data_IF_311902025448
#
_entry.id   IF_311902025448
#
_cell.length_a   1.000
_cell.length_b   1.000
_cell.length_c   1.000
_cell.angle_alpha   90.00
_cell.angle_beta   90.00
_cell.angle_gamma   90.00
#
_symmetry.space_group_name_H-M   'P 1'
#
loop_
_entity.id
_entity.type
_entity.pdbx_description
1 polymer ?
#
# COMPACT_ATOMS: atom_id res chain seq x y z
N UNK A 1 -3.08 -3.29 15.62
CA UNK A 1 -3.86 -2.87 14.44
C UNK A 1 -2.94 -2.21 13.41
N UNK A 2 -1.70 -0.91 14.33
CA UNK A 2 -0.79 -0.39 13.48
C UNK A 2 -0.14 -1.38 12.50
N UNK A 3 0.34 -2.64 13.21
CA UNK A 3 1.34 -3.64 11.72
C UNK A 3 0.38 -3.77 10.64
N UNK A 4 -0.67 -4.51 11.29
CA UNK A 4 -1.47 -4.64 10.21
C UNK A 4 -1.98 -3.54 9.33
N UNK A 5 -2.02 -2.22 9.35
CA UNK A 5 -2.29 -1.56 8.77
C UNK A 5 -1.19 -1.32 7.53
N UNK A 6 -0.12 -1.44 8.46
CA UNK A 6 0.96 -1.53 7.45
C UNK A 6 1.16 -2.47 6.40
N UNK A 7 1.19 -3.82 7.03
CA UNK A 7 0.97 -4.70 6.36
C UNK A 7 -0.49 -4.66 5.31
N UNK A 8 -1.58 -4.58 5.48
CA UNK A 8 -2.24 -4.24 4.24
C UNK A 8 -2.28 -2.93 3.66
N UNK A 9 -1.47 -2.15 3.54
CA UNK A 9 -0.73 -1.18 2.17
C UNK A 9 -0.16 -1.84 1.77
N UNK A 10 1.03 -2.30 1.88
CA UNK A 10 1.86 -3.24 1.51
C UNK A 10 1.55 -4.54 0.51
N UNK A 11 0.97 -4.91 1.25
CA UNK A 11 -0.28 -6.41 0.34
C UNK A 11 -1.09 -5.78 -0.84
N UNK A 12 -1.68 -4.28 -0.24
CA UNK A 12 -2.36 -4.14 -1.56
C UNK A 12 -1.79 -3.50 -2.66
N UNK A 13 -0.63 -2.80 -2.26
CA UNK A 13 0.39 -2.41 -3.08
C UNK A 13 1.39 -3.28 -4.14
N UNK A 14 1.27 -4.50 -3.73
CA UNK A 14 1.91 -5.62 -4.27
C UNK A 14 0.74 -6.26 -4.75
N UNK A 15 -0.20 -5.97 -4.90
CA UNK A 15 -1.60 -6.86 -5.50
C UNK A 15 -1.90 -8.14 -4.61
N UNK A 16 -1.77 -8.56 -3.53
CA UNK A 16 -1.93 -9.68 -2.76
C UNK A 16 -3.07 -9.48 -1.79
N UNK A 17 -3.85 -9.27 -2.65
CA UNK A 17 -5.48 -8.72 -1.94
C UNK A 17 -5.80 -9.66 -1.12
N UNK A 18 -5.27 -11.26 -1.23
CA UNK A 18 -5.63 -12.49 -0.46
C UNK A 18 -5.01 -12.59 1.13
N UNK A 19 -3.25 -12.01 0.77
CA UNK A 19 -2.69 -11.63 2.25
C UNK A 19 -3.31 -10.75 3.03
N UNK A 20 -3.36 -9.63 2.50
CA UNK A 20 -4.38 -8.55 3.34
C UNK A 20 -5.40 -8.91 4.61
N UNK A 21 -4.84 -8.35 5.59
CA UNK A 21 -5.39 -8.24 7.29
C UNK A 21 -6.66 -8.57 6.66
N UNK A 22 -7.63 -9.21 7.47
CA UNK A 22 -8.84 -9.38 7.55
C UNK A 22 -9.65 -7.99 7.91
N UNK A 23 -9.91 -7.40 8.48
CA UNK A 23 -10.31 -6.18 9.20
C UNK A 23 -10.24 -5.25 8.29
N UNK A 24 -9.31 -4.68 7.07
CA UNK A 24 -9.08 -4.03 5.63
C UNK A 24 -9.67 -4.77 4.66
N UNK A 25 -9.54 -6.33 4.70
CA UNK A 25 -9.88 -6.95 3.34
C UNK A 25 -11.19 -7.21 3.55
N UNK A 26 -12.39 -7.02 4.49
CA UNK A 26 -13.72 -7.23 4.50
C UNK A 26 -14.05 -6.25 5.39
N UNK A 27 -13.43 -4.82 4.87
CA UNK A 27 -13.66 -3.07 5.21
C UNK A 27 -14.53 -3.25 6.66
N UNK A 28 -14.00 -3.80 7.32
CA UNK A 28 -14.84 -3.88 9.21
C UNK A 28 -13.87 -2.57 9.89
N UNK A 29 -12.99 -1.83 9.05
CA UNK A 29 -12.26 -0.52 9.84
C UNK A 29 -13.22 -0.05 10.71
N UNK A 30 -14.61 0.16 10.64
CA UNK A 30 -15.46 0.97 11.61
C UNK A 30 -15.52 0.31 12.88
N UNK A 31 -15.51 -1.02 12.87
CA UNK A 31 -15.74 -2.02 14.21
C UNK A 31 -14.40 -2.01 15.07
N UNK A 32 -13.42 -1.40 14.79
CA UNK A 32 -12.20 -1.25 14.97
C UNK A 32 -12.06 -0.15 16.04
N UNK A 33 -11.46 0.00 17.36
CA UNK A 33 -11.33 1.15 18.23
C UNK A 33 -9.67 1.57 17.74
N UNK A 34 -8.89 3.15 17.45
CA UNK A 34 -8.20 3.16 17.49
C UNK A 34 -8.00 4.62 17.64
N UNK A 35 -7.06 5.08 17.60
CA UNK A 35 -6.50 6.79 17.90
C UNK A 35 -7.02 7.44 17.33
N UNK A 36 -8.19 8.01 16.89
CA UNK A 36 -8.94 8.99 16.08
C UNK A 36 -8.13 9.46 15.55
N UNK A 37 -7.03 10.45 15.57
CA UNK A 37 -5.75 10.90 15.19
C UNK A 37 -5.53 10.51 13.90
N UNK A 38 -5.43 8.84 14.07
CA UNK A 38 -4.76 7.64 12.69
C UNK A 38 -6.27 7.70 11.74
N UNK A 39 -7.30 7.82 11.80
CA UNK A 39 -8.16 7.53 11.72
C UNK A 39 -7.94 7.94 9.90
N UNK A 40 -7.56 8.76 9.22
CA UNK A 40 -7.68 9.51 7.75
C UNK A 40 -6.37 9.11 7.68
N UNK A 41 -5.50 8.36 8.09
CA UNK A 41 -4.20 7.19 7.98
C UNK A 41 -5.25 6.04 7.32
N UNK A 42 -5.87 5.28 9.00
CA UNK A 42 -6.27 4.32 8.09
C UNK A 42 -7.48 4.07 7.19
N UNK A 43 -8.11 5.08 6.96
CA UNK A 43 -9.32 5.28 5.90
C UNK A 43 -8.71 5.41 4.74
N UNK A 44 -7.13 6.00 4.20
CA UNK A 44 -6.42 5.70 3.31
C UNK A 44 -5.64 4.96 2.61
N UNK A 45 -5.80 3.92 3.80
CA UNK A 45 -5.04 2.48 3.72
C UNK A 45 -6.09 1.35 3.23
N UNK A 46 -7.42 1.82 3.50
CA UNK A 46 -8.42 1.31 3.15
C UNK A 46 -8.30 1.55 1.76
N UNK A 47 -8.61 2.60 0.88
CA UNK A 47 -9.02 3.18 -0.15
C UNK A 47 -7.88 2.39 -0.89
N UNK A 48 -6.60 2.52 -0.40
CA UNK A 48 -5.47 1.56 -1.27
C UNK A 48 -6.09 -0.12 -1.33
N UNK A 49 -6.41 -0.73 -0.32
CA UNK A 49 -6.92 -2.29 -0.46
C UNK A 49 -8.09 -2.37 -1.69
N UNK A 50 -8.75 -1.21 -1.68
CA UNK A 50 -10.08 -1.23 -2.47
C UNK A 50 -9.65 -0.47 -4.13
N UNK A 51 -8.64 -0.03 -4.08
CA UNK A 51 -8.04 -0.04 -5.67
C UNK A 51 -7.55 -1.31 -6.13
N UNK A 52 -6.56 -1.99 -4.90
CA UNK A 52 -6.04 -3.07 -5.37
C UNK A 52 -7.36 -4.35 -5.64
N UNK A 53 -8.21 -4.44 -5.22
CA UNK A 53 -9.62 -4.76 -4.93
C UNK A 53 -10.50 -4.64 -6.56
N UNK A 54 -10.01 -3.77 -7.26
CA UNK A 54 -10.85 -3.08 -8.29
C UNK A 54 -12.30 -2.25 -7.84
N UNK A 55 -12.22 -2.02 -6.48
CA UNK A 55 -13.50 -1.39 -6.24
C UNK A 55 -13.63 -0.03 -6.29
N UNK A 56 -13.04 0.84 -7.73
CA UNK A 56 -12.84 1.80 -8.12
C UNK A 56 -14.06 2.92 -7.19
N UNK A 57 -15.38 2.37 -7.60
CA UNK A 57 -16.79 3.06 -6.83
C UNK A 57 -16.70 3.36 -5.60
N UNK A 58 -16.32 2.50 -5.22
CA UNK A 58 -15.83 2.92 -3.34
C UNK A 58 -15.23 3.72 -3.02
N UNK A 59 -14.23 3.69 -4.08
CA UNK A 59 -12.70 4.53 -3.52
C UNK A 59 -13.09 6.10 -3.61
N UNK A 60 -14.03 6.20 -5.07
CA UNK A 60 -14.56 7.60 -5.40
C UNK A 60 -15.48 8.26 -4.44
N UNK A 61 -16.28 7.12 -4.00
CA UNK A 61 -17.78 7.22 -3.05
C UNK A 61 -16.81 7.89 -1.87
N UNK A 62 -15.50 7.38 -1.09
CA UNK A 62 -15.52 8.11 -0.14
C UNK A 62 -14.30 9.04 -0.20
N UNK A 63 -13.74 9.32 -1.29
CA UNK A 63 -12.28 10.56 -1.21
C UNK A 63 -12.32 11.68 -0.73
N UNK A 64 -13.62 12.09 -1.07
CA UNK A 64 -14.18 13.66 -0.74
C UNK A 64 -14.32 13.50 0.74
N UNK A 65 -15.34 12.95 1.44
CA UNK A 65 -15.03 13.10 2.69
C UNK A 65 -13.60 12.87 3.84
N UNK A 66 -12.85 12.16 3.18
CA UNK A 66 -11.58 11.85 3.19
C UNK A 66 -10.69 12.72 3.25
N UNK A 67 -11.04 13.11 2.20
CA UNK A 67 -9.93 15.17 1.96
C UNK A 67 -10.77 16.25 2.64
N UNK A 68 -11.72 16.39 2.68
CA UNK A 68 -12.72 16.91 3.87
C UNK A 68 -11.96 17.23 5.24
N UNK A 69 -12.24 15.40 6.01
CA UNK A 69 -11.46 15.16 7.16
C UNK A 69 -9.43 15.38 7.08
N UNK A 70 -8.99 15.19 5.81
CA UNK A 70 -7.21 15.37 6.18
C UNK A 70 -7.44 17.19 6.27
N UNK A 71 -8.00 18.31 5.73
CA UNK A 71 -8.03 19.83 5.53
C UNK A 71 -8.55 20.29 6.99
N UNK A 72 -9.20 19.02 7.81
CA UNK A 72 -9.42 19.76 8.89
C UNK A 72 -8.25 19.49 9.88
N UNK A 73 -7.59 18.24 9.61
CA UNK A 73 -6.90 17.72 10.61
C UNK A 73 -4.92 18.48 10.49
N UNK A 74 -5.04 19.30 8.89
CA UNK A 74 -3.90 19.34 8.10
C UNK A 74 -3.07 17.76 7.77
N UNK A 75 -3.85 17.27 7.13
CA UNK A 75 -2.71 16.02 6.91
C UNK A 75 -2.27 15.74 5.53
N UNK A 76 -1.94 16.99 5.00
CA UNK A 76 -1.11 16.98 3.55
C UNK A 76 -0.91 15.87 2.89
N UNK A 77 -0.01 15.12 3.36
CA UNK A 77 0.75 13.97 3.18
C UNK A 77 -0.64 12.89 2.58
N UNK A 78 -1.38 12.48 3.61
CA UNK A 78 -2.84 11.68 3.53
C UNK A 78 -3.39 12.24 2.60
N UNK A 79 -3.64 13.28 2.61
CA UNK A 79 -4.76 14.15 1.30
C UNK A 79 -4.12 13.70 0.06
N UNK A 80 -2.84 14.20 -0.06
CA UNK A 80 -1.87 13.56 -1.37
C UNK A 80 -2.37 12.54 -2.03
N UNK A 81 -2.16 11.06 -0.68
CA UNK A 81 -2.14 10.05 -1.30
C UNK A 81 -3.92 9.87 -1.78
N UNK A 82 -4.88 9.96 -0.87
CA UNK A 82 -5.76 10.03 -1.14
C UNK A 82 -6.34 10.80 -2.55
N UNK A 83 -5.63 11.60 -3.08
CA UNK A 83 -5.98 12.04 -4.26
C UNK A 83 -5.67 11.71 -5.87
N UNK A 84 -4.27 10.90 -5.35
CA UNK A 84 -3.62 9.91 -6.03
C UNK A 84 -4.44 8.91 -6.30
N UNK A 85 -4.83 8.43 -5.32
CA UNK A 85 -6.11 6.99 -5.13
C UNK A 85 -7.07 7.70 -6.02
N UNK A 86 -8.04 8.77 -5.61
CA UNK A 86 -9.23 9.49 -6.67
C UNK A 86 -8.64 9.03 -8.04
N UNK A 87 -7.52 9.96 -8.71
CA UNK A 87 -7.33 9.69 -9.84
C UNK A 87 -7.43 8.38 -10.46
N UNK A 88 -6.67 7.21 -9.59
CA UNK A 88 -6.23 5.79 -10.56
C UNK A 88 -7.70 5.84 -10.52
N UNK A 89 -8.58 5.97 -9.08
CA UNK A 89 -9.76 5.23 -9.50
C UNK A 89 -10.85 5.53 -10.41
N UNK A 90 -10.57 6.89 -10.70
CA UNK A 90 -11.27 7.51 -11.81
C UNK A 90 -11.03 7.13 -13.29
N UNK A 91 -10.03 6.77 -13.27
CA UNK A 91 -8.77 6.06 -14.80
C UNK A 91 -9.51 4.73 -14.65
N UNK A 92 -9.69 3.73 -13.45
CA UNK A 92 -10.15 2.62 -13.48
C UNK A 92 -11.66 2.58 -13.88
N UNK A 93 -12.28 3.40 -13.25
CA UNK A 93 -13.90 3.92 -13.98
C UNK A 93 -14.19 4.25 -15.17
N UNK A 94 -13.34 4.37 -15.89
CA UNK A 94 -13.04 4.86 -17.07
C UNK A 94 -13.54 6.32 -17.47
N UNK A 95 -12.97 6.82 -16.57
CA UNK A 95 -13.58 8.58 -16.44
C UNK A 95 -12.01 9.07 -16.98
N UNK A 96 -11.88 9.37 -18.01
CA UNK A 96 -10.62 10.31 -17.84
C UNK A 96 -10.08 11.45 -18.09
N UNK A 97 -11.28 12.57 -17.83
CA UNK A 97 -11.04 13.98 -17.49
C UNK A 97 -11.17 14.09 -16.36
N UNK A 98 -11.70 13.63 -15.31
CA UNK A 98 -11.96 13.47 -14.08
C UNK A 98 -10.90 12.72 -13.79
N UNK A 99 -9.85 11.76 -13.87
CA UNK A 99 -8.79 11.09 -13.90
C UNK A 99 -7.56 12.34 -13.66
N UNK A 100 -7.76 13.10 -14.91
CA UNK A 100 -6.48 14.15 -15.45
C UNK A 100 -6.71 15.01 -14.23
N UNK A 101 -8.01 15.06 -13.91
CA UNK A 101 -8.25 16.85 -13.32
C UNK A 101 -7.89 15.86 -11.38
N UNK A 102 -8.07 15.10 -11.32
CA UNK A 102 -7.72 14.72 -10.05
C UNK A 102 -5.88 14.25 -9.82
N UNK A 103 -5.24 13.92 -10.82
CA UNK A 103 -4.45 14.03 -10.92
C UNK A 103 -3.33 15.47 -11.07
N UNK A 104 -3.80 16.18 -11.63
CA UNK A 104 -3.59 18.25 -11.42
C UNK A 104 -3.29 18.56 -10.47
N UNK A 105 -4.12 17.84 -9.68
CA UNK A 105 -4.40 18.72 -8.12
C UNK A 105 -3.43 17.83 -7.28
N UNK A 106 -3.61 17.06 -7.62
CA UNK A 106 -2.54 15.75 -6.77
C UNK A 106 -0.91 16.33 -7.25
N UNK A 107 -0.39 16.78 -8.32
CA UNK A 107 0.99 17.41 -9.16
C UNK A 107 0.67 18.58 -8.30
N UNK A 108 0.21 19.65 -8.66
CA UNK A 108 0.15 21.10 -7.71
C UNK A 108 0.57 20.89 -6.46
N UNK A 109 -0.07 20.01 -5.30
CA UNK A 109 -0.01 19.88 -3.83
C UNK A 109 1.53 19.29 -3.84
N UNK A 110 1.95 18.24 -4.58
CA UNK A 110 2.90 17.44 -4.83
C UNK A 110 4.49 17.97 -4.78
N UNK A 111 4.46 19.11 -5.92
CA UNK A 111 5.30 19.78 -7.00
C UNK A 111 6.00 20.62 -5.79
N UNK A 112 5.53 21.96 -4.81
CA UNK A 112 6.01 22.36 -3.62
C UNK A 112 6.97 21.69 -2.90
N UNK A 113 7.36 20.50 -2.21
CA UNK A 113 7.92 19.89 -1.71
C UNK A 113 8.47 18.50 -2.04
N UNK A 114 8.33 18.03 -3.30
CA UNK A 114 8.91 17.31 -4.60
C UNK A 114 8.13 15.86 -4.25
N UNK A 115 7.20 15.66 -3.50
CA UNK A 115 6.50 14.47 -3.02
C UNK A 115 6.19 14.00 -4.29
N UNK A 116 6.94 13.00 -5.13
CA UNK A 116 6.67 12.09 -6.01
C UNK A 116 6.34 10.08 -5.31
N UNK A 117 6.82 9.73 -4.28
CA UNK A 117 6.46 8.64 -4.07
C UNK A 117 4.59 8.15 -4.22
N UNK A 118 4.05 8.70 -3.46
CA UNK A 118 2.13 8.30 -3.65
C UNK A 118 1.98 7.96 -5.10
N UNK A 119 2.60 8.86 -6.30
CA UNK A 119 2.70 8.61 -7.55
C UNK A 119 3.17 7.43 -8.41
N UNK A 120 4.10 7.28 -7.69
CA UNK A 120 5.23 5.82 -7.80
C UNK A 120 4.25 4.70 -7.39
N UNK A 121 4.10 4.86 -6.00
CA UNK A 121 3.38 3.30 -5.34
C UNK A 121 2.20 3.45 -6.52
N UNK A 122 1.57 4.21 -6.89
CA UNK A 122 -0.13 4.04 -7.64
C UNK A 122 0.33 3.92 -9.13
N UNK A 123 1.57 4.09 -9.76
CA UNK A 123 2.28 3.80 -11.41
C UNK A 123 1.20 2.93 -12.11
N UNK A 124 0.86 1.66 -11.54
CA UNK A 124 0.11 0.59 -12.34
C UNK A 124 -0.93 1.13 -13.19
N UNK A 125 -1.89 2.06 -11.54
CA UNK A 125 -2.82 2.49 -11.96
C UNK A 125 -3.05 3.68 -13.05
N UNK A 126 -1.88 4.87 -12.95
CA UNK A 126 -1.87 6.18 -13.33
C UNK A 126 -0.85 6.14 -15.03
N UNK A 127 -0.72 4.78 -15.20
CA UNK A 127 0.99 4.84 -15.97
C UNK A 127 0.27 5.42 -17.71
N UNK A 128 -0.88 5.12 -17.89
CA UNK A 128 -1.73 5.53 -19.22
C UNK A 128 -1.73 7.07 -18.99
N UNK A 129 -1.98 7.45 -17.65
CA UNK A 129 -2.54 8.95 -17.85
C UNK A 129 -1.58 10.15 -17.43
N UNK A 130 0.22 9.53 -16.73
CA UNK A 130 1.06 9.75 -16.73
C UNK A 130 1.89 10.27 -17.88
N UNK A 131 1.76 9.27 -19.53
CA UNK A 131 2.36 9.34 -20.44
C UNK A 131 1.72 10.12 -21.20
N UNK A 132 0.50 11.07 -20.75
CA UNK A 132 -0.43 11.78 -22.20
C UNK A 132 0.76 13.40 -21.94
N UNK A 133 1.33 12.93 -20.85
CA UNK A 133 2.27 14.60 -21.34
C UNK A 133 1.85 16.11 -20.67
N UNK A 134 2.37 16.64 -20.92
CA UNK A 134 1.46 18.44 -20.98
C UNK A 134 1.20 18.79 -19.06
N UNK A 135 2.27 18.11 -18.18
CA UNK A 135 2.75 18.35 -16.71
C UNK A 135 2.91 19.29 -16.61
N UNK A 136 3.47 20.45 -17.16
CA UNK A 136 4.20 21.81 -17.26
C UNK A 136 4.92 21.60 -16.04
N UNK A 137 5.13 22.93 -15.34
CA UNK A 137 6.47 22.49 -14.11
C UNK A 137 6.36 21.11 -13.41
N UNK A 138 5.68 20.51 -13.50
CA UNK A 138 5.30 19.52 -12.28
C UNK A 138 6.53 18.36 -13.37
N UNK A 139 6.44 18.39 -14.82
CA UNK A 139 7.45 17.49 -15.30
C UNK A 139 8.55 16.70 -14.56
N UNK A 140 9.31 17.48 -13.97
CA UNK A 140 10.53 16.57 -13.68
C UNK A 140 10.18 15.73 -12.83
N UNK A 141 9.01 16.71 -11.90
CA UNK A 141 8.33 15.22 -10.65
C UNK A 141 7.95 14.33 -10.94
N UNK A 142 6.93 14.15 -12.26
CA UNK A 142 6.23 13.02 -13.32
C UNK A 142 7.52 12.20 -13.52
N UNK A 143 8.54 12.61 -14.19
CA UNK A 143 9.41 11.99 -14.77
C UNK A 143 10.39 10.71 -13.73
N UNK A 144 10.40 11.58 -12.72
CA UNK A 144 10.72 10.55 -11.35
C UNK A 144 9.96 9.69 -10.62
N UNK A 145 8.34 9.98 -10.81
CA UNK A 145 7.70 9.10 -10.36
C UNK A 145 7.48 7.38 -11.10
N UNK A 146 7.71 8.08 -13.01
CA UNK A 146 7.53 7.14 -13.97
C UNK A 146 8.88 6.41 -13.52
N UNK A 147 9.82 6.92 -13.56
CA UNK A 147 11.01 5.89 -13.80
C UNK A 147 11.08 5.12 -12.19
N UNK A 148 10.33 5.32 -11.02
CA UNK A 148 10.32 4.68 -9.95
C UNK A 148 9.36 3.57 -10.11
N UNK A 149 8.16 4.11 -10.33
CA UNK A 149 6.98 3.41 -10.67
C UNK A 149 7.37 2.22 -11.40
N UNK A 150 7.99 2.23 -12.69
CA UNK A 150 8.81 1.32 -13.39
C UNK A 150 9.35 -0.01 -12.96
N UNK A 151 10.39 0.58 -11.61
CA UNK A 151 10.95 -0.45 -10.99
C UNK A 151 10.00 -0.84 -10.05
N UNK A 152 8.83 -0.62 -9.39
CA UNK A 152 8.19 -0.81 -8.69
C UNK A 152 7.47 -2.35 -9.27
N UNK A 153 6.58 -1.80 -10.64
CA UNK A 153 6.47 -2.65 -11.25
C UNK A 153 6.78 -4.08 -11.30
N UNK A 154 8.76 -4.05 -12.02
CA UNK A 154 9.44 -5.17 -12.50
C UNK A 154 9.45 -5.61 -10.97
N UNK A 155 9.75 -5.20 -9.94
CA UNK A 155 10.08 -5.89 -8.37
C UNK A 155 8.63 -6.31 -8.28
N UNK A 156 7.70 -5.96 -8.24
CA UNK A 156 6.26 -6.62 -8.32
C UNK A 156 5.78 -7.80 -8.97
N UNK A 157 6.48 -7.87 -10.17
CA UNK A 157 6.31 -9.07 -11.25
C UNK A 157 7.28 -9.98 -10.38
N UNK A 158 8.76 -10.31 -10.20
CA UNK A 158 9.45 -10.90 -9.39
C UNK A 158 8.90 -11.63 -8.31
N UNK A 159 8.70 -10.54 -7.52
CA UNK A 159 7.96 -11.53 -6.04
C UNK A 159 6.64 -12.11 -6.30
N UNK A 160 5.94 -11.41 -7.07
CA UNK A 160 4.42 -12.37 -7.69
C UNK A 160 4.48 -13.62 -8.44
N UNK A 161 5.88 -12.98 -9.23
CA UNK A 161 5.59 -14.42 -10.62
C UNK A 161 6.87 -15.71 -9.61
N UNK A 162 7.72 -15.57 -8.71
CA UNK A 162 8.06 -16.24 -7.83
C UNK A 162 7.27 -17.27 -6.99
N UNK A 163 6.24 -18.27 -7.65
CA UNK A 163 5.34 -18.78 -6.77
C UNK A 163 6.50 -19.89 -6.16
N UNK A 164 7.43 -19.96 -6.70
CA UNK A 164 8.78 -21.06 -5.93
C UNK A 164 9.29 -19.57 -4.76
N UNK A 165 9.06 -20.43 -3.79
CA UNK A 165 9.42 -20.05 -2.23
C UNK A 165 10.21 -19.13 -1.90
N UNK A 166 10.01 -18.11 -1.29
CA UNK A 166 11.03 -16.69 -1.29
C UNK A 166 12.58 -17.59 -1.20
N UNK A 167 13.59 -16.96 -2.22
CA UNK A 167 15.16 -17.21 -1.80
C UNK A 167 15.46 -17.63 -0.74
N UNK A 168 15.03 -16.90 -0.01
CA UNK A 168 14.73 -16.77 1.46
C UNK A 168 14.90 -18.00 1.97
N UNK A 169 13.41 -18.72 1.79
CA UNK A 169 13.26 -20.06 1.82
C UNK A 169 14.49 -21.31 1.58
N UNK A 170 14.78 -20.88 0.41
CA UNK A 170 15.81 -22.02 0.01
C UNK A 170 17.19 -21.29 0.34
N UNK A 171 17.50 -20.76 1.49
CA UNK A 171 18.68 -20.22 2.24
C UNK A 171 18.50 -20.80 3.15
N UNK A 172 17.53 -21.41 3.88
CA UNK A 172 17.45 -21.56 5.25
C UNK A 172 17.63 -23.38 5.32
N UNK A 173 18.00 -23.82 6.03
CA UNK A 173 17.64 -25.28 6.55
C UNK A 173 16.21 -25.30 7.19
N UNK A 174 16.34 -26.29 7.15
CA UNK A 174 14.57 -27.06 7.80
C UNK A 174 14.39 -26.72 8.89
N UNK A 175 15.25 -26.53 9.67
CA UNK A 175 15.19 -26.05 11.17
C UNK A 175 15.01 -24.79 11.27
N UNK A 176 15.40 -23.76 10.44
CA UNK A 176 15.06 -22.83 10.57
C UNK A 176 14.19 -22.35 9.73
N UNK A 177 14.18 -22.68 8.82
CA UNK A 177 12.39 -23.03 8.46
C UNK A 177 10.85 -23.46 9.58
N UNK A 178 11.43 -23.89 9.82
CA UNK A 178 10.52 -24.36 11.21
C UNK A 178 10.43 -23.22 12.27
N UNK A 179 11.66 -23.01 12.36
CA UNK A 179 11.38 -21.66 13.21
C UNK A 179 10.60 -20.39 12.73
N UNK A 180 11.40 -19.95 12.00
CA UNK A 180 10.76 -18.95 10.76
C UNK A 180 8.73 -18.95 11.24
N UNK A 181 8.61 -20.18 11.14
CA UNK A 181 7.25 -20.63 10.60
C UNK A 181 5.95 -20.63 12.15
N UNK A 182 7.19 -20.83 13.02
CA UNK A 182 6.71 -20.71 14.73
C UNK A 182 6.78 -19.09 14.91
N UNK A 183 7.29 -18.51 14.66
CA UNK A 183 7.43 -16.93 15.02
C UNK A 183 6.73 -16.66 14.28
N UNK A 184 6.63 -16.61 12.98
CA UNK A 184 5.12 -16.37 12.37
C UNK A 184 3.68 -16.31 12.76
N UNK A 185 3.99 -17.58 13.32
CA UNK A 185 2.55 -18.11 13.95
C UNK A 185 2.30 -17.45 15.47
N UNK A 186 3.32 -16.47 15.94
CA UNK A 186 3.23 -15.62 17.38
C UNK A 186 3.77 -16.51 18.72
N UNK A 187 4.13 -17.80 18.37
CA UNK A 187 4.72 -18.18 19.44
C UNK A 187 5.80 -17.60 20.45
N UNK A 188 5.65 -17.85 21.44
CA UNK A 188 6.47 -17.52 22.40
C UNK A 188 8.17 -18.08 22.41
N UNK A 189 9.23 -18.04 22.74
CA UNK A 189 10.53 -18.43 22.55
C UNK A 189 10.69 -20.27 23.51
N UNK A 190 9.36 -20.17 24.24
CA UNK A 190 9.35 -21.08 25.07
C UNK A 190 8.82 -21.90 24.53
N UNK A 191 7.79 -21.76 23.76
CA UNK A 191 6.62 -22.85 22.73
C UNK A 191 7.80 -23.14 22.00
N UNK A 192 8.18 -22.49 21.27
CA UNK A 192 9.05 -22.85 20.39
C UNK A 192 10.45 -23.72 20.55
N UNK A 193 10.96 -23.61 21.68
CA UNK A 193 12.12 -24.08 22.10
C UNK A 193 11.61 -25.82 22.55
N UNK A 194 9.83 -25.96 22.81
CA UNK A 194 9.68 -26.47 23.14
C UNK A 194 9.21 -27.70 22.00
N UNK A 195 8.45 -27.26 21.25
CA UNK A 195 8.36 -27.47 20.10
C UNK A 195 9.31 -28.33 18.97
N UNK A 196 10.60 -27.53 18.85
CA UNK A 196 11.76 -27.76 18.11
C UNK A 196 12.81 -28.74 18.73
N UNK A 197 12.74 -28.85 20.11
CA UNK A 197 13.83 -29.62 21.10
C UNK A 197 14.56 -29.37 21.21
N UNK A 198 14.58 -27.54 21.17
CA UNK A 198 15.63 -27.14 21.52
C UNK A 198 15.67 -26.13 22.56
N UNK A 199 16.95 -25.33 23.26
CA UNK A 199 17.14 -24.96 23.84
C UNK A 199 16.35 -23.57 24.31
N UNK A 200 15.71 -22.67 24.93
CA UNK A 200 15.28 -21.17 24.47
C UNK A 200 16.37 -20.21 24.49
N UNK A 201 18.04 -20.89 24.66
CA UNK A 201 18.67 -19.67 24.35
C UNK A 201 19.60 -20.38 23.02
N UNK A 202 18.87 -21.04 22.40
CA UNK A 202 19.33 -21.72 21.11
C UNK A 202 18.29 -20.89 20.03
N UNK A 203 17.40 -20.59 20.58
CA UNK A 203 16.07 -19.81 19.93
C UNK A 203 16.04 -18.29 19.53
N UNK A 204 16.86 -17.76 20.84
CA UNK A 204 17.19 -16.21 20.82
C UNK A 204 18.45 -15.90 20.11
N UNK A 205 19.63 -16.52 19.43
CA UNK A 205 20.23 -16.79 18.42
C UNK A 205 19.90 -16.35 17.27
#
# INVERSE_FOLDING_TARGET
>A
HLLESIEAYYYALLGRTDAVPEVFREHRLASVSYFALCRPMMEMIELQVWLAQGQAVKVLARCEELLAACQRFHYGLVALHVRVQMAAAYGLYGQPAEARAALEQALAEAAPDGFWMPLAENYRYLAPLLAQGGWGSAQPLVERAIALGQRYEARRAQLNGSADRPAIAAALTEKELALARLVAQRRTNKEIAETLHLSEGTVKQ
#
